data_IF_949188990258
#
_entry.id   IF_949188990258
#
_cell.length_a   1.000
_cell.length_b   1.000
_cell.length_c   1.000
_cell.angle_alpha   90.00
_cell.angle_beta   90.00
_cell.angle_gamma   90.00
#
_symmetry.space_group_name_H-M   'P 1'
#
loop_
_entity.id
_entity.type
_entity.pdbx_description
1 polymer ?
#
# COMPACT_ATOMS: atom_id res chain seq x y z
N UNK A 1 -33.47 58.49 -13.47
CA UNK A 1 -32.44 57.38 -13.46
C UNK A 1 -32.63 56.07 -12.62
N UNK A 2 -32.79 55.14 -13.68
CA UNK A 2 -32.97 53.43 -12.99
C UNK A 2 -32.28 53.23 -11.97
N UNK A 3 -32.76 52.78 -10.96
CA UNK A 3 -31.91 52.22 -9.74
C UNK A 3 -32.37 50.42 -10.55
N UNK A 4 -31.87 50.17 -10.95
CA UNK A 4 -32.07 49.21 -11.79
C UNK A 4 -30.64 47.91 -11.45
N UNK A 5 -30.80 46.81 -10.59
CA UNK A 5 -30.27 45.67 -11.01
C UNK A 5 -28.67 44.99 -10.78
N UNK A 6 -28.29 45.79 -9.36
CA UNK A 6 -27.29 45.52 -8.40
C UNK A 6 -27.37 43.94 -7.73
N UNK A 7 -28.89 44.23 -7.29
CA UNK A 7 -29.02 43.03 -6.51
C UNK A 7 -29.36 42.17 -7.60
N UNK A 8 -29.77 41.66 -8.41
CA UNK A 8 -30.13 40.63 -9.45
C UNK A 8 -28.34 40.10 -9.81
N UNK A 9 -27.59 40.82 -10.20
CA UNK A 9 -26.48 40.46 -10.61
C UNK A 9 -25.52 39.75 -9.38
N UNK A 10 -25.91 40.32 -7.94
CA UNK A 10 -24.91 39.56 -6.78
C UNK A 10 -26.16 38.31 -6.67
N UNK A 11 -26.57 38.02 -6.73
CA UNK A 11 -27.62 37.06 -6.43
C UNK A 11 -27.23 35.79 -7.63
N UNK A 12 -26.93 36.05 -9.20
CA UNK A 12 -26.38 35.43 -10.27
C UNK A 12 -25.23 34.59 -9.64
N UNK A 13 -24.05 35.98 -9.04
CA UNK A 13 -22.99 35.76 -8.96
C UNK A 13 -22.88 34.54 -7.64
N UNK A 14 -23.88 34.90 -6.53
CA UNK A 14 -23.80 33.79 -5.55
C UNK A 14 -24.12 32.52 -5.73
N UNK A 15 -25.33 31.91 -7.04
CA UNK A 15 -25.60 31.09 -6.74
C UNK A 15 -24.71 30.56 -8.20
N UNK A 16 -24.26 30.50 -9.17
CA UNK A 16 -22.46 30.51 -9.28
C UNK A 16 -21.69 29.84 -8.73
N UNK A 17 -21.36 30.58 -7.76
CA UNK A 17 -20.52 30.21 -6.63
C UNK A 17 -20.59 29.28 -5.92
N UNK A 18 -22.04 28.96 -5.78
CA UNK A 18 -22.11 27.56 -5.27
C UNK A 18 -22.23 26.43 -5.70
N UNK A 19 -22.84 26.43 -7.14
CA UNK A 19 -22.83 25.72 -8.37
C UNK A 19 -21.27 24.93 -8.29
N UNK A 20 -19.87 25.91 -8.14
CA UNK A 20 -18.94 26.11 -8.27
C UNK A 20 -17.95 25.18 -6.93
N UNK A 21 -18.90 25.29 -5.69
CA UNK A 21 -18.28 24.59 -4.63
C UNK A 21 -19.09 23.41 -4.39
N UNK A 22 -19.92 23.20 -5.29
CA UNK A 22 -20.52 21.48 -5.53
C UNK A 22 -19.01 20.72 -6.29
N UNK A 23 -18.11 20.94 -5.62
CA UNK A 23 -16.91 19.90 -6.61
C UNK A 23 -17.81 18.21 -5.93
N UNK A 24 -17.90 17.30 -7.14
CA UNK A 24 -18.23 16.46 -6.78
C UNK A 24 -16.95 15.82 -6.33
N UNK A 25 -17.13 15.35 -5.62
CA UNK A 25 -15.99 14.69 -4.33
C UNK A 25 -15.97 13.39 -5.47
N UNK A 26 -15.30 13.18 -6.48
CA UNK A 26 -14.91 11.97 -7.12
C UNK A 26 -14.52 11.17 -6.11
N UNK A 27 -15.42 9.77 -5.78
CA UNK A 27 -14.84 9.23 -4.68
C UNK A 27 -13.59 8.71 -4.68
N UNK A 28 -12.65 9.26 -4.62
CA UNK A 28 -11.04 8.39 -4.40
C UNK A 28 -11.54 7.27 -4.38
N UNK A 29 -11.26 5.89 -5.16
CA UNK A 29 -11.58 4.87 -5.10
C UNK A 29 -10.66 4.44 -4.33
N UNK A 30 -10.74 3.09 -2.89
CA UNK A 30 -9.95 2.85 -2.44
C UNK A 30 -8.45 2.72 -2.62
N UNK A 31 -7.43 3.25 -1.55
CA UNK A 31 -6.30 3.42 -1.88
C UNK A 31 -5.88 1.34 -1.28
N UNK A 32 -5.73 1.04 -2.52
CA UNK A 32 -4.55 -0.86 -2.52
C UNK A 32 -3.31 -0.51 -2.10
N UNK A 33 -3.00 -0.77 -0.87
CA UNK A 33 -1.79 -0.88 -0.13
C UNK A 33 -1.51 -2.92 -0.31
N UNK A 34 -0.66 -3.36 -1.25
CA UNK A 34 -0.20 -4.63 -1.58
C UNK A 34 0.75 -4.71 -0.08
N UNK A 35 0.45 -5.96 0.51
CA UNK A 35 1.49 -6.12 1.30
C UNK A 35 2.28 -7.79 1.28
N UNK A 36 3.33 -7.09 0.43
CA UNK A 36 4.21 -8.04 0.10
C UNK A 36 5.20 -8.76 1.23
N UNK A 37 5.16 -10.32 1.25
CA UNK A 37 6.03 -10.99 2.53
C UNK A 37 6.34 -12.48 2.58
N UNK A 38 6.39 -12.79 3.77
CA UNK A 38 6.17 -14.28 3.64
C UNK A 38 5.46 -14.99 4.81
N UNK A 39 5.85 -15.55 5.57
CA UNK A 39 5.00 -16.24 6.35
C UNK A 39 3.97 -15.47 7.59
N UNK A 40 5.15 -14.22 7.87
CA UNK A 40 4.45 -13.09 8.91
C UNK A 40 3.43 -12.30 8.41
N UNK A 41 3.83 -12.03 7.35
CA UNK A 41 2.99 -11.38 6.30
C UNK A 41 1.50 -11.62 6.06
N UNK A 42 1.80 -13.06 5.39
CA UNK A 42 1.00 -14.12 5.15
C UNK A 42 -0.25 -14.46 6.13
N UNK A 43 0.43 -14.53 7.63
CA UNK A 43 -0.46 -14.82 8.65
C UNK A 43 -0.43 -16.57 8.96
N UNK A 44 0.28 -16.72 8.41
CA UNK A 44 0.92 -18.35 8.55
C UNK A 44 0.28 -18.66 10.01
N UNK A 45 -0.54 -19.71 10.60
CA UNK A 45 -0.90 -20.42 11.50
C UNK A 45 -2.16 -19.73 12.92
N UNK A 46 -2.18 -18.48 11.91
CA UNK A 46 -3.75 -17.54 11.96
C UNK A 46 -4.89 -17.91 11.62
N UNK A 47 -6.07 -17.26 12.26
CA UNK A 47 -7.35 -17.54 11.79
C UNK A 47 -7.02 -15.87 10.84
N UNK A 48 -8.02 -15.96 9.65
CA UNK A 48 -7.98 -14.60 8.79
C UNK A 48 -8.09 -13.65 9.39
N UNK A 49 -8.98 -13.37 10.42
CA UNK A 49 -9.45 -12.32 10.87
C UNK A 49 -8.49 -11.70 11.95
N UNK A 50 -7.35 -12.49 12.09
CA UNK A 50 -6.33 -12.10 13.22
C UNK A 50 -5.09 -12.15 12.06
N UNK A 51 -4.80 -12.42 10.38
CA UNK A 51 -3.69 -12.04 9.75
C UNK A 51 -3.67 -10.06 9.88
N UNK A 52 -2.09 -10.19 9.66
CA UNK A 52 -1.56 -9.21 9.66
C UNK A 52 -2.43 -8.01 8.64
N UNK A 53 -2.51 -8.86 7.55
CA UNK A 53 -3.35 -7.97 6.32
C UNK A 53 -4.85 -7.42 7.36
N UNK A 54 -5.44 -8.55 7.37
CA UNK A 54 -7.10 -8.51 8.10
C UNK A 54 -6.83 -7.30 9.23
N UNK A 55 -6.19 -7.30 9.58
CA UNK A 55 -5.81 -6.83 11.42
C UNK A 55 -5.71 -5.11 10.76
N UNK A 56 -4.58 -4.66 9.40
CA UNK A 56 -4.20 -4.02 9.29
C UNK A 56 -5.19 -2.73 8.40
N UNK A 57 -6.15 -3.58 8.02
CA UNK A 57 -7.12 -3.07 6.97
C UNK A 57 -8.27 -2.19 7.62
N UNK A 58 -8.69 -3.40 8.66
CA UNK A 58 -9.32 -2.88 10.24
C UNK A 58 -9.42 -1.53 10.38
N UNK A 59 -7.91 -1.40 10.83
CA UNK A 59 -7.06 -0.76 12.08
C UNK A 59 -7.19 0.45 11.02
N UNK A 60 -6.58 0.76 9.82
CA UNK A 60 -6.50 2.00 8.74
C UNK A 60 -7.70 2.36 8.21
N UNK A 61 -9.18 1.66 8.07
CA UNK A 61 -10.40 2.29 8.35
C UNK A 61 -11.11 2.41 9.62
N UNK A 62 -10.80 2.26 10.54
CA UNK A 62 -11.08 2.53 12.14
C UNK A 62 -10.73 3.95 12.01
N UNK A 63 -9.37 4.46 11.33
CA UNK A 63 -9.18 5.44 11.93
C UNK A 63 -9.88 6.95 10.22
N UNK A 64 -10.54 5.96 9.29
CA UNK A 64 -11.14 6.84 8.58
C UNK A 64 -10.69 6.92 7.05
N UNK A 65 -9.12 6.00 6.62
CA UNK A 65 -8.82 5.97 5.98
C UNK A 65 -10.10 4.78 4.58
N UNK A 66 -10.11 5.14 3.36
CA UNK A 66 -11.06 4.40 2.72
C UNK A 66 -9.94 3.39 1.80
N UNK A 67 -9.19 2.41 2.67
CA UNK A 67 -8.08 1.37 2.32
C UNK A 67 -8.68 -0.01 2.30
N UNK A 68 -8.07 -0.60 1.38
CA UNK A 68 -8.00 -2.10 0.22
C UNK A 68 -6.75 -2.37 1.03
N UNK A 69 -6.43 -3.95 1.57
CA UNK A 69 -5.02 -4.31 1.70
C UNK A 69 -4.82 -5.58 1.11
N UNK A 70 -4.42 -5.88 -0.07
CA UNK A 70 -4.35 -6.99 -0.60
C UNK A 70 -3.05 -7.89 -0.31
N UNK A 71 -3.15 -9.18 0.15
CA UNK A 71 -2.44 -9.89 0.76
C UNK A 71 -1.39 -10.79 -0.80
N UNK A 72 -0.71 -10.38 -1.08
CA UNK A 72 0.33 -10.88 -2.08
C UNK A 72 1.66 -11.64 -1.23
N UNK A 73 1.82 -11.92 -0.13
CA UNK A 73 2.73 -12.84 0.75
C UNK A 73 2.43 -14.31 0.30
N UNK A 74 3.94 -15.35 0.49
CA UNK A 74 3.85 -16.80 0.48
C UNK A 74 4.41 -17.23 1.29
N UNK A 75 3.90 -17.78 2.49
CA UNK A 75 4.71 -18.66 3.48
C UNK A 75 5.80 -19.28 2.57
N UNK A 76 7.11 -18.99 4.02
CA UNK A 76 8.52 -19.85 3.62
C UNK A 76 8.77 -18.77 2.36
N UNK A 77 8.53 -17.81 1.59
CA UNK A 77 9.47 -17.14 0.42
C UNK A 77 10.36 -16.56 1.20
N UNK A 78 11.83 -16.37 0.54
CA UNK A 78 13.06 -15.89 0.14
C UNK A 78 12.95 -14.40 -0.48
N UNK A 79 13.63 -13.56 -0.61
CA UNK A 79 14.17 -12.49 -1.10
C UNK A 79 14.23 -12.96 -2.69
N UNK A 80 14.90 -14.50 -2.93
CA UNK A 80 15.04 -14.27 -4.53
C UNK A 80 13.48 -15.01 -5.49
N UNK A 81 12.84 -15.35 -3.97
CA UNK A 81 11.06 -16.13 -4.52
C UNK A 81 10.60 -15.01 -4.89
N UNK A 82 10.48 -13.87 -3.53
CA UNK A 82 9.55 -12.36 -4.08
C UNK A 82 10.23 -12.23 -5.12
N UNK A 83 11.49 -11.61 -5.81
CA UNK A 83 11.90 -11.15 -6.70
C UNK A 83 11.31 -11.58 -8.35
N UNK A 84 11.67 -12.95 -8.06
CA UNK A 84 10.59 -13.87 -9.27
C UNK A 84 9.08 -13.50 -9.60
N UNK A 85 8.52 -13.41 -8.53
CA UNK A 85 7.20 -13.30 -8.58
C UNK A 85 6.67 -11.65 -8.11
N UNK A 86 7.29 -10.57 -8.06
CA UNK A 86 7.02 -9.25 -7.88
C UNK A 86 6.60 -9.02 -9.35
N UNK A 87 6.63 -8.92 -10.19
CA UNK A 87 6.12 -8.57 -11.52
C UNK A 87 4.34 -8.77 -11.64
N UNK A 88 4.46 -10.11 -11.37
CA UNK A 88 2.93 -11.10 -11.56
C UNK A 88 2.03 -10.54 -10.44
N UNK A 89 2.76 -10.41 -9.20
CA UNK A 89 1.95 -9.61 -8.17
C UNK A 89 1.54 -8.35 -7.71
N UNK A 90 2.01 -7.51 -8.79
CA UNK A 90 1.86 -5.89 -9.07
C UNK A 90 0.71 -5.82 -10.12
N UNK A 91 0.30 -7.24 -10.20
CA UNK A 91 -1.00 -6.95 -11.61
C UNK A 91 -2.34 -5.73 -11.08
N UNK A 92 -2.82 -5.39 -11.62
CA UNK A 92 -4.14 -4.25 -11.30
C UNK A 92 -3.54 -3.31 -10.66
N UNK A 93 -4.30 -2.15 -10.06
CA UNK A 93 -3.85 -1.19 -9.23
C UNK A 93 -3.19 -1.81 -7.99
N UNK A 94 -1.89 -0.74 -7.51
CA UNK A 94 -1.46 -0.81 -6.61
C UNK A 94 -1.13 0.75 -6.32
N UNK A 95 -1.44 1.11 -5.09
CA UNK A 95 -0.77 2.42 -4.46
C UNK A 95 0.06 2.37 -3.84
N UNK A 96 0.16 1.01 -2.96
CA UNK A 96 1.50 1.29 -2.02
C UNK A 96 2.18 0.38 -1.73
N UNK A 97 3.26 -0.99 -1.63
CA UNK A 97 3.10 -1.89 -1.00
C UNK A 97 4.29 -2.04 0.56
N UNK A 98 3.83 -2.50 0.98
CA UNK A 98 4.55 -3.06 2.17
C UNK A 98 5.27 -4.22 2.01
N UNK A 99 6.73 -3.89 1.95
CA UNK A 99 7.42 -5.18 1.78
C UNK A 99 8.36 -5.77 2.77
N UNK A 100 8.00 -6.87 3.16
CA UNK A 100 8.57 -7.54 4.07
C UNK A 100 9.20 -9.14 3.86
N UNK A 101 10.34 -9.30 4.21
CA UNK A 101 11.30 -10.38 3.19
C UNK A 101 12.36 -10.65 3.32
N UNK A 102 13.27 -11.73 3.82
CA UNK A 102 14.66 -11.91 4.75
C UNK A 102 14.47 -13.02 5.49
N UNK A 103 13.32 -13.20 6.15
CA UNK A 103 13.29 -13.90 7.84
C UNK A 103 14.47 -15.46 6.73
N UNK A 104 13.34 -15.78 6.04
CA UNK A 104 13.59 -17.13 5.18
C UNK A 104 15.08 -17.01 4.55
N UNK A 105 15.63 -16.36 3.97
CA UNK A 105 17.03 -16.42 3.69
C UNK A 105 18.01 -16.55 4.91
N UNK A 106 17.81 -15.49 5.92
CA UNK A 106 18.73 -15.83 7.05
C UNK A 106 18.46 -17.64 7.73
N UNK A 107 17.02 -17.99 7.75
CA UNK A 107 16.76 -19.22 8.29
C UNK A 107 17.68 -20.10 7.56
N UNK A 108 17.57 -20.14 6.15
CA UNK A 108 18.57 -20.62 5.32
C UNK A 108 19.79 -20.75 4.92
N UNK A 109 20.39 -19.98 5.68
CA UNK A 109 21.71 -19.84 5.38
C UNK A 109 22.03 -18.74 3.90
N UNK A 110 21.40 -17.88 3.44
CA UNK A 110 21.66 -17.49 2.16
C UNK A 110 22.51 -16.11 2.36
N UNK A 111 23.37 -16.15 1.77
CA UNK A 111 24.46 -15.30 2.05
C UNK A 111 23.40 -13.45 2.22
N UNK A 112 24.17 -12.65 3.09
CA UNK A 112 23.06 -11.40 3.19
C UNK A 112 23.46 -10.34 2.35
N UNK A 113 24.15 -10.29 1.29
CA UNK A 113 24.72 -9.71 -0.13
C UNK A 113 23.35 -10.10 -0.98
N UNK A 114 23.30 -11.07 -1.16
CA UNK A 114 22.01 -12.23 -2.17
C UNK A 114 20.71 -11.38 -1.92
N UNK A 115 20.40 -11.73 -0.23
CA UNK A 115 19.31 -10.88 0.14
C UNK A 115 19.02 -9.29 -0.19
N UNK A 116 20.02 -8.96 0.29
CA UNK A 116 20.14 -7.13 -0.34
C UNK A 116 20.34 -6.86 -1.65
N UNK A 117 21.05 -7.59 -2.46
CA UNK A 117 20.89 -7.62 -3.60
C UNK A 117 19.38 -8.00 -4.31
N UNK A 118 18.49 -8.53 -4.08
CA UNK A 118 17.27 -8.96 -4.29
C UNK A 118 16.34 -8.07 -3.54
N UNK A 119 16.67 -7.50 -2.40
CA UNK A 119 15.34 -5.98 -2.10
C UNK A 119 15.54 -4.52 -2.99
N UNK A 120 17.10 -4.29 -3.06
CA UNK A 120 17.53 -3.40 -3.80
C UNK A 120 17.07 -3.46 -5.26
N UNK A 121 16.99 -4.45 -5.84
CA UNK A 121 16.61 -5.24 -7.20
C UNK A 121 14.62 -4.84 -7.15
N UNK A 122 13.95 -5.21 -6.47
CA UNK A 122 12.29 -5.10 -6.05
C UNK A 122 12.12 -3.69 -5.75
N UNK A 123 13.06 -2.63 -5.02
CA UNK A 123 12.83 -1.55 -4.58
C UNK A 123 13.22 -0.61 -5.94
N UNK A 124 13.78 -0.94 -6.68
CA UNK A 124 14.35 -0.49 -7.78
C UNK A 124 13.30 -0.43 -9.15
N UNK A 125 12.73 -2.05 -8.88
CA UNK A 125 11.50 -1.74 -10.02
C UNK A 125 9.95 -1.46 -9.28
N UNK A 126 9.70 -1.40 -8.54
CA UNK A 126 8.84 -0.09 -7.41
C UNK A 126 9.25 0.97 -7.51
N UNK A 127 10.19 1.66 -7.90
CA UNK A 127 10.70 2.75 -8.25
C UNK A 127 10.17 2.95 -9.44
N UNK A 128 10.69 2.25 -10.74
CA UNK A 128 10.20 2.47 -11.90
C UNK A 128 9.01 2.89 -11.91
N UNK A 129 8.20 2.14 -11.32
CA UNK A 129 6.52 2.21 -11.56
C UNK A 129 6.02 3.13 -10.55
N UNK A 130 7.04 4.38 -9.73
CA UNK A 130 6.24 4.89 -8.93
C UNK A 130 4.99 4.93 -8.02
N UNK A 131 5.57 3.56 -7.88
CA UNK A 131 5.01 2.82 -6.08
C UNK A 131 5.91 2.91 -4.86
N UNK A 132 5.23 3.59 -4.21
CA UNK A 132 6.06 3.88 -2.88
C UNK A 132 5.99 2.40 -2.02
N UNK A 133 7.12 2.36 -1.51
CA UNK A 133 7.19 1.53 -0.73
C UNK A 133 7.58 1.59 1.20
N UNK A 134 7.27 0.45 1.50
CA UNK A 134 7.49 0.94 2.99
C UNK A 134 8.40 -0.52 3.27
N UNK A 135 9.37 -0.53 3.17
CA UNK A 135 10.39 -1.49 3.45
C UNK A 135 10.50 -1.84 4.98
N UNK A 136 9.51 -3.08 5.89
CA UNK A 136 9.60 -4.02 6.71
C UNK A 136 10.66 -4.25 7.44
N UNK A 137 11.52 -3.56 8.18
CA UNK A 137 12.94 -4.37 8.81
C UNK A 137 12.60 -5.36 9.91
N UNK A 138 13.92 -6.30 10.05
CA UNK A 138 13.19 -6.94 11.09
C UNK A 138 14.84 -8.02 11.70
N UNK A 139 14.69 -7.98 12.94
CA UNK A 139 15.70 -8.10 13.79
C UNK A 139 16.40 -9.61 13.24
N UNK A 140 17.23 -10.35 13.40
CA UNK A 140 17.56 -11.61 13.22
C UNK A 140 17.50 -12.14 14.80
N UNK A 141 16.74 -13.68 14.74
CA UNK A 141 16.97 -14.52 15.73
C UNK A 141 18.36 -14.83 15.92
N UNK A 142 18.31 -14.61 17.33
CA UNK A 142 19.91 -14.21 18.17
C UNK A 142 20.43 -15.80 18.21
N UNK A 143 19.63 -16.60 17.54
CA UNK A 143 20.07 -18.08 17.53
C UNK A 143 21.25 -18.16 16.21
N UNK A 144 20.94 -16.98 15.35
CA UNK A 144 21.98 -17.19 14.02
C UNK A 144 22.91 -16.41 13.70
N UNK A 145 23.48 -15.48 14.91
CA UNK A 145 24.72 -14.77 15.09
C UNK A 145 24.92 -14.28 15.98
#
# INVERSE_FOLDING_TARGET
MPHGDVGRYVKIAALALLLFLGGTHARAGDLVVLAFGDSLTAGYGLPARDAFVARLQAALRQQGHAVRVRNGSVSGDTTSGGRARLDWTLSGKVDLVILELGANDGLRGVDPRVTRANLDAMLAALGKRNIPVLLAGMLAPPNLG
#
